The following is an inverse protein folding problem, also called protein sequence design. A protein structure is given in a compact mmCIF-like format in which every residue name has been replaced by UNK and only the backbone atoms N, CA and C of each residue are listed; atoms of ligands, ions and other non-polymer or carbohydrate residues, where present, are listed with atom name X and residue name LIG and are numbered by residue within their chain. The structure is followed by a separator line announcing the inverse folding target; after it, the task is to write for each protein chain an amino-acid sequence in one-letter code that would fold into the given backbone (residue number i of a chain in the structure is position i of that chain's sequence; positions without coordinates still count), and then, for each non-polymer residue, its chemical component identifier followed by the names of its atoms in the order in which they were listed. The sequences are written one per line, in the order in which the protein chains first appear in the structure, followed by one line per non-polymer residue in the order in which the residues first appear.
data_IF_522838339502
#
_entry.id   IF_522838339502
#
_cell.length_a   1.000
_cell.length_b   1.000
_cell.length_c   1.000
_cell.angle_alpha   90.00
_cell.angle_beta   90.00
_cell.angle_gamma   90.00
#
_symmetry.space_group_name_H-M   'P 1'
#
loop_
_entity.id
_entity.type
_entity.pdbx_description
1 polymer ?
#
# COMPACT_ATOMS: atom_id res chain seq x y z
N UNK A 1 46.55 -7.37 -24.82
CA UNK A 1 45.49 -6.04 -25.34
C UNK A 1 44.42 -6.39 -25.03
N UNK A 2 44.04 -6.47 -23.75
CA UNK A 2 42.89 -6.69 -22.92
C UNK A 2 42.75 -6.45 -21.89
N UNK A 3 41.58 -5.76 -21.23
CA UNK A 3 41.30 -4.59 -20.19
C UNK A 3 41.91 -2.95 -20.73
N UNK A 4 40.85 -2.63 -21.45
CA UNK A 4 40.69 -1.14 -20.88
C UNK A 4 39.06 -0.99 -21.95
N UNK A 5 38.09 -1.47 -21.56
CA UNK A 5 36.59 -0.46 -21.82
C UNK A 5 36.07 -1.63 -20.80
N UNK A 6 35.68 -1.31 -19.41
CA UNK A 6 34.90 -1.38 -18.69
C UNK A 6 34.36 0.22 -18.80
N UNK A 7 33.29 0.37 -19.58
CA UNK A 7 32.37 1.15 -19.42
C UNK A 7 31.44 1.63 -18.54
N UNK A 8 31.46 2.91 -17.75
CA UNK A 8 31.24 3.65 -17.20
C UNK A 8 30.15 2.51 -16.44
N UNK A 9 30.33 1.43 -15.55
CA UNK A 9 28.80 1.13 -14.72
C UNK A 9 28.88 2.04 -13.70
N UNK A 10 27.67 2.52 -13.79
CA UNK A 10 26.73 3.64 -12.78
C UNK A 10 26.52 3.36 -11.58
N UNK A 11 28.03 4.52 -10.90
CA UNK A 11 28.06 3.47 -9.34
C UNK A 11 26.81 3.54 -8.63
N UNK A 12 26.46 2.86 -8.18
CA UNK A 12 24.98 2.98 -7.22
C UNK A 12 25.19 3.86 -5.88
N UNK A 13 24.57 4.85 -5.98
CA UNK A 13 24.74 5.75 -4.63
C UNK A 13 23.58 5.78 -3.28
N UNK A 14 24.19 5.22 -2.55
CA UNK A 14 23.60 4.66 -1.52
C UNK A 14 22.39 5.94 -0.98
N UNK A 15 21.21 6.47 -0.78
CA UNK A 15 20.50 7.33 -0.45
C UNK A 15 21.24 7.96 1.19
N UNK A 16 20.69 9.16 1.00
CA UNK A 16 21.28 9.63 2.40
C UNK A 16 20.09 9.31 3.60
N UNK A 17 20.55 9.51 4.89
CA UNK A 17 19.28 9.28 5.83
C UNK A 17 18.25 10.13 5.61
N UNK A 18 18.43 11.29 5.32
CA UNK A 18 16.91 11.93 5.21
C UNK A 18 16.16 11.50 4.32
N UNK A 19 16.40 11.00 3.26
CA UNK A 19 15.90 10.82 1.88
C UNK A 19 14.88 9.18 2.55
N UNK A 20 16.17 8.65 3.08
CA UNK A 20 15.26 7.27 3.37
C UNK A 20 14.14 7.68 3.92
N UNK A 21 14.22 8.54 5.43
CA UNK A 21 12.91 9.15 6.15
C UNK A 21 11.79 9.37 5.15
N UNK A 22 11.97 10.61 4.82
CA UNK A 22 10.75 11.59 4.08
C UNK A 22 9.91 10.28 2.76
N UNK A 23 10.65 9.40 2.73
CA UNK A 23 10.07 8.34 1.54
C UNK A 23 9.19 7.69 2.09
N UNK A 24 10.26 6.85 3.01
CA UNK A 24 9.61 5.77 3.72
C UNK A 24 8.24 6.12 5.03
N UNK A 25 7.95 7.20 5.49
CA UNK A 25 7.81 8.12 6.21
C UNK A 25 6.38 8.68 5.10
N UNK A 26 6.60 9.11 4.46
CA UNK A 26 5.48 9.49 3.21
C UNK A 26 4.74 7.99 2.86
N UNK A 27 5.09 7.07 2.33
CA UNK A 27 4.74 5.55 1.86
C UNK A 27 3.77 5.30 3.50
N UNK A 28 4.26 5.40 4.31
CA UNK A 28 3.62 5.02 5.46
C UNK A 28 1.98 6.10 5.95
N UNK A 29 2.79 7.19 5.66
CA UNK A 29 1.05 8.21 5.81
C UNK A 29 0.10 7.92 4.39
N UNK A 30 0.59 7.96 3.31
CA UNK A 30 -0.06 6.70 2.20
C UNK A 30 -1.06 5.70 2.60
N UNK A 31 -0.39 5.04 2.97
CA UNK A 31 -1.03 3.52 3.34
C UNK A 31 -1.82 3.89 4.77
N UNK A 32 -1.64 4.67 5.62
CA UNK A 32 -2.44 5.49 6.71
C UNK A 32 -3.57 6.13 5.79
N UNK A 33 -3.64 6.28 4.87
CA UNK A 33 -4.59 7.35 4.43
C UNK A 33 -5.42 6.66 3.52
N UNK A 34 -4.94 6.02 2.69
CA UNK A 34 -5.72 5.42 1.44
C UNK A 34 -6.06 3.97 2.16
N UNK A 35 -5.31 2.94 2.83
CA UNK A 35 -5.23 1.48 2.82
C UNK A 35 -6.45 1.34 3.89
N UNK A 36 -6.47 2.69 4.99
CA UNK A 36 -7.50 2.60 6.09
C UNK A 36 -8.68 3.32 5.42
N UNK A 37 -8.67 4.11 4.90
CA UNK A 37 -10.20 4.75 4.39
C UNK A 37 -10.65 3.55 3.70
N UNK A 38 -10.02 2.98 2.40
CA UNK A 38 -10.60 1.78 1.48
C UNK A 38 -11.27 0.39 2.66
N UNK A 39 -10.34 -0.18 3.35
CA UNK A 39 -10.58 -1.33 4.39
C UNK A 39 -11.75 -0.60 5.50
N UNK A 40 -11.75 0.89 5.90
CA UNK A 40 -13.07 0.96 6.25
C UNK A 40 -14.09 1.03 5.71
N UNK A 41 -14.08 1.43 4.40
CA UNK A 41 -15.22 1.66 3.29
C UNK A 41 -15.86 0.23 2.92
N UNK A 42 -14.89 -1.03 2.38
CA UNK A 42 -15.51 -2.31 1.97
C UNK A 42 -15.28 -3.29 3.02
N UNK A 43 -14.98 -3.24 4.37
CA UNK A 43 -14.84 -4.27 5.39
C UNK A 43 -15.30 -3.59 6.78
N UNK A 44 -14.56 -2.81 7.36
CA UNK A 44 -15.27 -2.36 8.52
C UNK A 44 -16.74 -2.14 8.49
N UNK A 45 -17.00 -0.91 7.92
CA UNK A 45 -18.37 -0.33 7.31
C UNK A 45 -19.46 -1.34 7.61
N UNK A 46 -19.41 -2.34 6.42
CA UNK A 46 -20.52 -2.75 6.02
C UNK A 46 -20.57 -4.40 6.77
N UNK A 47 -19.20 -4.78 7.76
CA UNK A 47 -19.68 -5.48 9.07
C UNK A 47 -20.29 -4.97 10.32
N UNK A 48 -20.13 -3.50 10.74
CA UNK A 48 -20.68 -3.19 11.46
C UNK A 48 -21.84 -2.69 11.14
N UNK A 49 -22.37 -2.56 10.36
CA UNK A 49 -23.74 -2.28 10.04
C UNK A 49 -24.78 -3.46 9.71
N UNK A 50 -23.90 -5.24 10.18
CA UNK A 50 -24.68 -5.75 10.00
C UNK A 50 -25.47 -6.25 11.17
N UNK A 51 -26.85 -7.00 11.23
CA UNK A 51 -27.87 -6.69 11.76
C UNK A 51 -27.44 -7.83 13.56
N UNK A 52 -26.46 -8.49 13.05
CA UNK A 52 -26.25 -10.27 14.05
C UNK A 52 -24.92 -8.91 15.02
N UNK A 53 -24.50 -7.79 14.69
CA UNK A 53 -23.75 -6.86 15.25
C UNK A 53 -24.19 -6.19 16.50
N UNK A 54 -23.78 -6.61 17.72
CA UNK A 54 -24.26 -5.88 18.96
C UNK A 54 -23.60 -4.03 19.00
N UNK A 55 -24.60 -3.92 19.75
CA UNK A 55 -24.43 -2.36 19.29
C UNK A 55 -22.70 -2.09 20.36
N UNK A 56 -22.71 -2.28 21.42
CA UNK A 56 -21.98 -1.82 22.01
C UNK A 56 -20.10 -2.04 21.07
N UNK A 57 -19.91 -3.60 20.77
CA UNK A 57 -19.28 -3.89 19.64
C UNK A 57 -19.19 -2.96 18.76
N UNK A 58 -20.20 -2.56 18.21
CA UNK A 58 -19.94 -1.34 17.36
C UNK A 58 -19.41 -0.14 17.45
N UNK A 59 -19.98 0.04 18.55
CA UNK A 59 -19.24 1.18 19.20
C UNK A 59 -18.23 1.15 19.69
N UNK A 60 -17.50 0.05 20.37
CA UNK A 60 -15.96 0.28 20.86
C UNK A 60 -15.42 -0.15 19.06
N UNK A 61 -15.62 -0.30 17.96
CA UNK A 61 -14.84 -0.28 17.15
C UNK A 61 -15.15 1.53 15.91
N UNK A 62 -16.07 1.20 16.22
CA UNK A 62 -16.21 2.64 15.69
C UNK A 62 -15.27 4.07 16.11
N UNK A 63 -14.78 3.27 17.60
CA UNK A 63 -14.33 4.99 18.68
C UNK A 63 -12.57 4.48 18.20
N UNK A 64 -12.51 2.93 18.14
CA UNK A 64 -11.00 2.80 17.72
C UNK A 64 -10.92 3.35 16.27
N UNK A 65 -11.47 2.64 15.19
CA UNK A 65 -11.29 3.18 13.91
C UNK A 65 -11.38 4.95 13.66
N UNK A 66 -12.16 5.46 14.49
CA UNK A 66 -11.63 7.23 14.35
C UNK A 66 -10.60 7.33 15.00
N UNK A 67 -9.95 6.86 15.94
CA UNK A 67 -8.36 7.46 16.52
C UNK A 67 -7.67 7.28 15.42
N UNK A 68 -7.84 6.28 14.98
CA UNK A 68 -6.69 5.60 14.18
C UNK A 68 -6.80 6.50 12.99
N UNK A 69 -7.88 6.47 12.27
CA UNK A 69 -7.85 7.01 10.67
C UNK A 69 -7.59 9.29 11.23
N UNK A 70 -8.06 9.09 12.24
CA UNK A 70 -7.17 10.93 13.09
C UNK A 70 -5.76 10.74 12.91
N UNK A 71 -5.19 9.65 13.60
CA UNK A 71 -4.16 9.35 13.62
C UNK A 71 -3.37 9.49 12.28
N UNK A 72 -3.81 8.78 11.48
CA UNK A 72 -3.28 8.47 10.03
C UNK A 72 -3.28 10.04 9.42
N UNK A 73 -4.06 11.00 9.52
CA UNK A 73 -4.36 12.19 9.33
C UNK A 73 -3.20 13.00 9.73
N UNK A 74 -2.77 12.75 11.11
CA UNK A 74 -1.14 13.34 11.21
C UNK A 74 -0.61 12.59 10.66
N UNK A 75 -0.09 11.58 10.76
CA UNK A 75 1.23 10.66 9.95
C UNK A 75 1.36 11.59 8.97
N UNK A 76 -0.12 11.24 7.78
CA UNK A 76 0.05 11.87 6.35
C UNK A 76 0.50 13.41 6.31
N UNK A 77 -0.21 14.14 7.40
CA UNK A 77 0.23 15.60 7.28
C UNK A 77 2.03 16.00 7.61
N UNK A 78 1.97 15.43 8.65
CA UNK A 78 3.49 15.04 8.96
C UNK A 78 4.41 15.08 7.87
N UNK A 79 4.52 13.69 7.38
CA UNK A 79 5.30 12.79 6.20
C UNK A 79 5.21 13.61 5.12
N UNK A 80 3.86 14.15 4.91
CA UNK A 80 3.71 15.16 3.39
C UNK A 80 4.23 16.61 3.57
N UNK A 81 4.67 17.06 4.57
CA UNK A 81 5.35 18.16 4.64
C UNK A 81 6.93 17.76 4.29
N UNK A 82 7.37 16.52 5.22
CA UNK A 82 8.80 16.22 5.21
C UNK A 82 9.28 15.82 3.54
N UNK A 83 7.91 15.45 3.08
CA UNK A 83 8.60 15.09 1.50
C UNK A 83 8.46 15.64 0.28
N UNK A 84 7.97 17.13 0.58
CA UNK A 84 7.84 17.87 -0.10
C UNK A 84 9.03 18.74 0.35
N UNK A 85 9.77 19.05 1.22
CA UNK A 85 11.07 19.66 1.57
C UNK A 85 12.09 18.33 1.17
N UNK A 86 11.99 17.08 0.90
CA UNK A 86 12.55 15.95 0.40
C UNK A 86 12.64 16.44 -1.35
N UNK A 87 11.63 16.74 -1.65
CA UNK A 87 11.81 17.18 -3.26
C UNK A 87 12.52 18.59 -3.35
N UNK A 88 12.14 19.19 -2.95
CA UNK A 88 12.89 20.81 -3.25
C UNK A 88 14.58 20.50 -2.84
N UNK A 89 14.97 19.77 -1.61
CA UNK A 89 15.99 19.35 -1.39
C UNK A 89 16.91 18.48 -2.61
N UNK A 90 16.40 17.04 -3.39
CA UNK A 90 16.19 16.74 -4.55
C UNK A 90 16.62 17.62 -5.92
N UNK A 91 16.05 18.79 -5.82
CA UNK A 91 16.01 19.59 -6.95
C UNK A 91 17.16 20.79 -6.81
N UNK A 92 17.47 21.13 -5.47
CA UNK A 92 18.64 21.89 -5.15
C UNK A 92 20.35 21.09 -5.33
N UNK A 93 21.15 21.46 -6.32
CA UNK A 93 22.26 20.48 -6.64
C UNK A 93 23.09 20.57 -5.25
N UNK A 94 23.07 19.67 -4.72
CA UNK A 94 24.23 19.43 -3.52
C UNK A 94 23.29 20.26 -1.92
N UNK A 95 22.25 20.60 -2.05
CA UNK A 95 21.28 21.42 -0.95
C UNK A 95 21.17 20.43 0.21
N UNK A 96 21.45 21.29 1.40
CA UNK A 96 21.40 20.57 2.62
C UNK A 96 19.86 20.57 3.11
N UNK A 97 19.48 19.30 3.37
CA UNK A 97 18.67 18.79 3.76
C UNK A 97 17.25 19.81 4.57
N UNK A 98 18.04 20.60 5.33
CA UNK A 98 17.39 21.63 6.55
C UNK A 98 17.45 23.11 5.67
N UNK A 99 18.39 23.10 4.80
CA UNK A 99 17.64 24.87 3.87
C UNK A 99 16.32 24.14 3.24
N UNK A 100 16.24 22.97 2.65
CA UNK A 100 14.53 23.06 2.28
C UNK A 100 13.51 22.51 2.82
N UNK A 101 13.82 22.90 3.96
CA UNK A 101 12.78 23.06 4.70
C UNK A 101 12.30 24.43 5.13
N UNK A 102 13.10 25.51 4.36
CA UNK A 102 12.68 26.60 4.58
C UNK A 102 12.01 27.43 3.80
N UNK A 103 10.48 27.78 4.42
CA UNK A 103 9.84 28.48 3.15
C UNK A 103 9.55 28.92 2.11
N UNK A 104 10.96 30.41 2.02
CA UNK A 104 11.18 30.67 0.90
C UNK A 104 11.71 29.68 -0.63
N UNK A 105 12.51 28.17 -0.40
CA UNK A 105 12.99 27.70 -0.75
C UNK A 105 11.83 26.66 -1.06
N UNK A 106 10.86 26.27 -0.32
CA UNK A 106 9.76 25.69 -1.13
C UNK A 106 9.22 26.52 -1.64
N UNK A 107 8.56 27.60 -1.51
CA UNK A 107 8.25 28.36 -2.48
C UNK A 107 8.98 28.46 -3.95
N UNK A 108 10.51 28.61 -3.96
CA UNK A 108 10.81 29.07 -5.13
C UNK A 108 10.77 27.83 -5.55
N UNK A 109 10.80 26.47 -5.01
CA UNK A 109 10.23 25.17 -5.98
C UNK A 109 9.10 24.86 -6.30
N UNK A 110 8.10 25.75 -6.17
CA UNK A 110 6.52 25.60 -6.22
C UNK A 110 6.41 26.73 -7.35
N UNK A 111 7.21 27.94 -7.33
CA UNK A 111 6.78 28.67 -8.42
C UNK A 111 7.93 28.65 -9.53
N UNK A 112 8.83 27.69 -9.32
CA UNK A 112 9.83 27.36 -10.48
C UNK A 112 8.59 27.50 -11.83
N UNK A 113 9.73 27.98 -12.81
CA UNK A 113 8.92 27.78 -14.82
C UNK A 113 8.92 26.38 -14.85
N UNK A 114 7.93 25.95 -15.80
CA UNK A 114 7.90 25.08 -16.30
C UNK A 114 9.29 24.98 -17.46
N UNK A 115 9.79 23.52 -17.08
CA UNK A 115 11.19 23.18 -18.09
C UNK A 115 10.26 23.00 -19.84
N UNK A 116 11.50 23.60 -20.25
CA UNK A 116 11.39 23.22 -22.20
C UNK A 116 10.41 22.00 -22.10
N UNK A 117 9.07 21.94 -22.93
CA UNK A 117 8.32 21.28 -23.67
C UNK A 117 7.45 20.64 -22.16
N UNK A 118 7.32 21.03 -20.98
CA UNK A 118 6.21 21.03 -20.35
C UNK A 118 5.20 21.79 -20.88
N UNK A 119 4.03 21.11 -20.24
CA UNK A 119 2.70 21.41 -20.40
C UNK A 119 2.32 22.57 -19.38
N UNK A 120 2.88 21.91 -17.68
CA UNK A 120 2.84 22.57 -16.47
C UNK A 120 3.94 22.52 -15.69
N UNK A 121 4.09 23.55 -15.08
CA UNK A 121 5.18 23.36 -14.11
C UNK A 121 5.01 22.51 -13.04
N UNK A 122 6.31 21.65 -12.62
CA UNK A 122 6.63 20.48 -11.77
C UNK A 122 5.90 20.87 -10.72
N UNK A 123 6.22 22.03 -9.93
CA UNK A 123 5.61 23.09 -9.27
C UNK A 123 4.22 23.09 -8.65
N UNK A 124 3.46 23.68 -9.83
CA UNK A 124 1.73 23.39 -9.89
C UNK A 124 1.31 22.12 -9.45
N UNK A 125 1.88 20.75 -9.91
CA UNK A 125 1.40 19.47 -9.66
C UNK A 125 1.84 19.27 -8.32
N UNK A 126 2.64 19.73 -7.87
CA UNK A 126 2.99 19.63 -6.24
C UNK A 126 2.33 20.69 -5.28
N UNK A 127 2.16 21.97 -5.58
CA UNK A 127 1.13 22.56 -5.32
C UNK A 127 -0.02 21.58 -4.84
N UNK A 128 -1.20 21.33 -6.36
CA UNK A 128 -2.26 20.75 -6.23
C UNK A 128 -2.34 19.30 -5.24
N UNK A 129 -1.19 18.26 -5.40
CA UNK A 129 -1.07 17.53 -4.33
C UNK A 129 -0.96 17.76 -3.38
N UNK A 130 -0.09 18.81 -2.78
CA UNK A 130 0.12 19.13 -1.16
C UNK A 130 -1.22 19.53 -0.76
N UNK A 131 -2.35 20.48 -1.50
CA UNK A 131 -3.69 21.14 -1.06
C UNK A 131 -4.52 19.56 -0.79
N UNK A 132 -4.53 18.95 -2.13
CA UNK A 132 -5.51 17.91 -1.65
C UNK A 132 -4.77 17.02 -0.60
N UNK A 133 -3.84 16.64 -0.02
CA UNK A 133 -3.41 16.03 0.90
C UNK A 133 -3.54 16.84 2.81
N UNK A 134 -3.61 18.12 2.37
CA UNK A 134 -4.17 19.11 3.51
C UNK A 134 -5.73 18.95 3.63
N UNK A 135 -6.23 18.71 2.35
CA UNK A 135 -7.63 18.28 2.86
C UNK A 135 -7.96 17.02 3.48
N UNK A 136 -7.22 16.04 2.63
CA UNK A 136 -7.31 15.29 2.77
C UNK A 136 -6.88 14.96 4.50
N UNK A 137 -5.63 15.48 5.11
CA UNK A 137 -5.33 15.09 6.40
C UNK A 137 -6.75 15.90 7.45
N UNK A 138 -7.20 17.01 6.91
CA UNK A 138 -7.93 17.51 7.59
C UNK A 138 -9.07 16.87 8.11
N UNK A 139 -9.51 16.38 6.71
CA UNK A 139 -11.09 15.45 7.69
C UNK A 139 -10.68 14.39 7.94
N UNK A 140 -9.21 13.38 7.90
CA UNK A 140 -9.40 12.56 9.04
C UNK A 140 -8.91 12.87 10.35
N UNK A 141 -8.33 14.31 10.16
CA UNK A 141 -8.22 15.01 11.85
C UNK A 141 -9.06 15.77 12.39
N UNK A 142 -10.22 15.71 11.95
CA UNK A 142 -11.49 16.12 12.06
C UNK A 142 -12.15 15.00 13.14
N UNK A 143 -11.52 13.64 13.41
CA UNK A 143 -12.19 12.62 13.88
C UNK A 143 -11.67 12.42 15.31
N UNK A 144 -10.64 13.82 15.78
CA UNK A 144 -10.24 14.12 16.87
C UNK A 144 -11.51 14.34 17.76
N UNK A 145 -12.53 15.16 16.95
CA UNK A 145 -13.60 15.65 17.68
C UNK A 145 -14.53 15.03 17.77
N UNK A 146 -15.83 15.01 18.97
CA UNK A 146 -16.66 14.43 18.96
C UNK A 146 -17.95 14.89 17.55
N UNK A 147 -17.83 15.64 17.00
CA UNK A 147 -19.07 16.09 15.87
C UNK A 147 -18.13 15.09 15.13
N UNK A 148 -16.99 15.10 14.46
CA UNK A 148 -15.96 13.99 13.73
C UNK A 148 -16.80 12.98 13.92
N UNK A 149 -16.29 12.23 14.92
CA UNK A 149 -16.33 10.88 14.99
C UNK A 149 -17.91 10.55 14.86
N UNK A 150 -19.04 11.53 15.03
CA UNK A 150 -20.44 11.04 14.84
C UNK A 150 -20.80 11.00 13.31
N UNK A 151 -19.96 11.71 12.86
CA UNK A 151 -20.02 11.63 11.34
C UNK A 151 -18.90 10.82 10.80
N UNK A 152 -18.35 9.85 11.28
CA UNK A 152 -17.39 9.25 10.69
C UNK A 152 -17.28 8.16 8.81
N UNK A 153 -18.37 7.68 9.22
CA UNK A 153 -19.00 7.34 7.57
C UNK A 153 -18.80 8.45 6.90
N UNK A 154 -19.12 9.65 6.64
CA UNK A 154 -19.00 10.78 5.70
C UNK A 154 -17.50 11.16 5.82
N UNK A 155 -16.91 11.29 6.75
CA UNK A 155 -15.66 11.71 7.17
C UNK A 155 -14.63 10.95 6.05
N UNK A 156 -14.93 10.05 6.42
CA UNK A 156 -14.01 8.40 6.17
C UNK A 156 -14.00 8.58 4.52
N UNK A 157 -15.55 8.53 3.77
CA UNK A 157 -15.91 8.46 2.32
C UNK A 157 -15.33 9.87 1.80
N UNK A 158 -15.31 10.66 2.73
CA UNK A 158 -14.66 11.80 2.03
C UNK A 158 -13.00 12.04 1.59
N UNK A 159 -13.18 11.43 2.52
CA UNK A 159 -11.07 11.03 2.83
C UNK A 159 -10.62 10.57 2.00
N UNK A 160 -11.37 9.03 1.54
CA UNK A 160 -10.90 8.26 0.10
C UNK A 160 -10.70 8.65 -0.41
N UNK A 161 -11.31 9.00 -1.64
CA UNK A 161 -11.34 10.05 -3.01
C UNK A 161 -10.12 10.90 -2.78
N UNK A 162 -9.90 11.81 -1.67
CA UNK A 162 -9.15 13.02 -1.64
C UNK A 162 -7.60 12.02 -1.36
N UNK A 163 -7.39 10.51 -0.67
CA UNK A 163 -6.35 10.07 -0.37
C UNK A 163 -5.38 9.61 -1.36
N UNK A 164 -6.74 8.87 -2.78
CA UNK A 164 -6.08 8.41 -3.51
C UNK A 164 -5.70 9.75 -4.72
N UNK A 165 -6.31 10.97 -4.75
CA UNK A 165 -6.06 11.55 -5.49
C UNK A 165 -4.80 12.51 -5.13
N UNK A 166 -4.11 12.13 -4.06
CA UNK A 166 -2.95 12.42 -3.72
C UNK A 166 -1.67 12.04 -4.54
N UNK A 167 -1.64 10.17 -4.74
CA UNK A 167 -1.11 9.76 -5.16
C UNK A 167 -1.12 9.70 -6.77
N UNK A 168 -1.71 10.16 -7.30
CA UNK A 168 -2.48 10.43 -8.82
C UNK A 168 -1.94 11.37 -9.32
N UNK A 169 -2.50 12.91 -8.89
CA UNK A 169 -1.80 14.55 -9.18
C UNK A 169 -0.92 14.04 -8.76
N UNK A 170 0.35 13.59 -8.26
CA UNK A 170 1.87 13.45 -7.82
C UNK A 170 2.24 12.58 -9.05
N UNK A 171 1.25 12.13 -9.64
CA UNK A 171 1.88 10.97 -11.11
C UNK A 171 1.63 11.75 -11.81
N UNK A 172 0.75 12.73 -12.35
CA UNK A 172 0.24 13.42 -13.73
C UNK A 172 2.00 13.82 -14.37
N UNK A 173 2.10 13.59 -15.56
CA UNK A 173 3.46 13.80 -16.28
C UNK A 173 3.48 15.48 -16.63
N UNK A 174 4.17 16.54 -16.25
CA UNK A 174 4.45 17.47 -16.56
C UNK A 174 4.78 17.51 -18.38
N UNK A 175 5.14 16.35 -18.88
CA UNK A 175 5.44 16.53 -20.51
C UNK A 175 4.66 15.11 -20.99
N UNK A 176 4.10 15.55 -21.94
CA UNK A 176 2.72 14.57 -22.88
C UNK A 176 3.44 13.10 -23.12
N UNK A 177 3.56 11.58 -22.22
CA UNK A 177 4.28 10.56 -22.69
C UNK A 177 4.01 10.25 -24.17
N UNK A 178 5.50 9.79 -24.43
CA UNK A 178 6.21 9.57 -26.01
C UNK A 178 5.10 8.96 -27.28
N UNK A 179 5.17 7.75 -25.79
CA UNK A 179 4.89 6.01 -26.73
C UNK A 179 3.90 4.78 -25.47
N UNK A 180 2.72 4.39 -25.94
CA UNK A 180 2.25 3.56 -25.29
C UNK A 180 3.09 2.89 -23.72
N UNK A 181 4.37 2.70 -24.14
CA UNK A 181 5.22 1.96 -23.09
C UNK A 181 5.51 3.33 -22.04
N UNK A 182 5.77 4.28 -22.10
CA UNK A 182 5.38 5.32 -20.99
C UNK A 182 4.18 5.54 -20.25
N UNK A 183 3.13 5.62 -21.15
CA UNK A 183 1.61 5.20 -20.42
C UNK A 183 1.65 3.79 -19.68
N UNK A 184 2.41 2.71 -19.99
CA UNK A 184 2.19 1.68 -18.91
C UNK A 184 3.18 1.65 -17.87
N UNK A 185 4.03 2.07 -17.92
CA UNK A 185 5.01 2.91 -16.96
C UNK A 185 4.51 3.53 -15.28
N UNK A 186 3.28 4.60 -16.11
CA UNK A 186 2.36 5.61 -15.07
C UNK A 186 1.98 4.74 -14.40
N UNK A 187 0.92 3.89 -15.33
CA UNK A 187 -0.21 3.01 -15.01
C UNK A 187 0.32 1.82 -13.82
N UNK A 188 1.35 1.37 -14.26
CA UNK A 188 2.18 0.49 -13.33
C UNK A 188 2.19 0.84 -11.87
N UNK A 189 3.05 2.21 -12.32
CA UNK A 189 3.62 2.40 -11.02
C UNK A 189 2.52 2.60 -10.42
N UNK A 190 1.51 3.38 -10.51
CA UNK A 190 0.26 3.57 -9.93
C UNK A 190 -0.49 2.75 -8.92
N UNK A 191 -0.85 1.58 -10.23
CA UNK A 191 -1.00 0.41 -9.86
C UNK A 191 -0.47 -0.37 -8.35
N UNK A 192 0.70 0.06 -8.51
CA UNK A 192 1.83 -0.83 -7.54
C UNK A 192 1.93 0.09 -6.68
N UNK A 193 2.01 1.25 -6.46
CA UNK A 193 1.32 1.84 -5.21
C UNK A 193 0.39 1.81 -4.17
N UNK A 194 -1.06 1.92 -5.21
CA UNK A 194 -2.08 1.91 -4.82
C UNK A 194 -2.91 1.02 -4.18
N UNK A 195 -2.18 -0.38 -4.88
CA UNK A 195 -2.22 -1.78 -4.39
C UNK A 195 -1.59 -2.25 -2.82
N UNK A 196 0.36 -1.84 -2.76
CA UNK A 196 0.76 -1.60 -1.44
C UNK A 196 0.40 -0.68 -0.62
N UNK A 197 0.00 0.18 -0.87
CA UNK A 197 -0.74 1.52 -0.11
C UNK A 197 -2.19 1.11 0.66
N UNK A 198 -2.95 0.00 0.25
CA UNK A 198 -4.38 -0.29 0.28
C UNK A 198 -3.75 -1.75 1.16
N UNK A 199 -3.34 -2.61 0.57
CA UNK A 199 -2.66 -3.82 1.49
C UNK A 199 -2.07 -3.43 2.73
N UNK A 200 -0.99 -2.60 2.76
CA UNK A 200 -0.12 -2.30 4.33
C UNK A 200 -1.13 -1.72 4.74
N UNK A 201 -1.81 -0.94 4.46
CA UNK A 201 -2.64 0.36 5.40
C UNK A 201 -3.92 -0.68 6.21
N UNK A 202 -4.33 -1.47 5.10
CA UNK A 202 -5.70 -2.39 6.08
C UNK A 202 -5.63 -3.06 6.50
N UNK A 203 -3.84 -3.70 6.62
CA UNK A 203 -3.57 -4.48 7.93
C UNK A 203 -3.31 -3.88 8.63
N UNK A 204 -2.44 -2.51 8.50
CA UNK A 204 -2.31 -1.84 9.80
C UNK A 204 -3.99 -1.18 10.48
N UNK A 205 -4.59 -0.78 10.31
CA UNK A 205 -6.19 -0.89 10.48
C UNK A 205 -6.75 -2.26 11.36
N UNK A 206 -6.51 -3.27 10.82
CA UNK A 206 -6.67 -4.61 11.36
C UNK A 206 -5.94 -4.76 12.57
N UNK A 207 -5.27 -4.57 12.59
CA UNK A 207 -3.65 -4.52 13.38
C UNK A 207 -4.36 -3.88 15.07
N UNK A 208 -4.48 -2.14 14.58
CA UNK A 208 -5.29 -1.65 15.82
C UNK A 208 -6.45 -2.14 16.12
N UNK A 209 -7.35 -2.43 15.38
CA UNK A 209 -8.72 -2.93 15.88
C UNK A 209 -8.58 -4.04 16.79
N UNK A 210 -7.44 -4.71 16.41
CA UNK A 210 -7.45 -6.21 17.73
C UNK A 210 -7.01 -5.81 19.14
N UNK A 211 -6.79 -4.46 18.96
CA UNK A 211 -6.09 -3.93 20.46
C UNK A 211 -7.83 -3.63 21.18
N UNK A 212 -8.71 -3.76 20.86
CA UNK A 212 -9.91 -3.39 21.60
C UNK A 212 -10.15 -5.04 21.89
N UNK A 213 -9.68 -5.61 21.64
CA UNK A 213 -10.71 -7.38 21.62
C UNK A 213 -10.86 -7.43 23.04
N UNK A 214 -10.41 -6.75 24.21
CA UNK A 214 -10.75 -7.22 25.62
C UNK A 214 -11.99 -6.43 26.22
N UNK A 215 -12.44 -5.45 25.00
CA UNK A 215 -13.70 -4.78 25.48
C UNK A 215 -14.98 -5.24 24.61
N UNK A 216 -14.71 -6.72 23.83
CA UNK A 216 -15.71 -6.90 22.78
C UNK A 216 -16.65 -7.86 23.57
N UNK A 217 -17.52 -8.54 23.22
CA UNK A 217 -18.49 -9.71 24.02
C UNK A 217 -17.94 -10.69 23.29
N UNK A 218 -18.61 -11.36 23.74
CA UNK A 218 -18.24 -13.26 23.74
C UNK A 218 -18.66 -13.62 21.95
N UNK A 219 -19.16 -12.48 21.46
CA UNK A 219 -19.85 -12.66 19.99
C UNK A 219 -19.00 -12.01 19.12
N UNK A 220 -18.17 -11.44 19.66
CA UNK A 220 -17.62 -10.45 18.74
C UNK A 220 -16.73 -11.27 17.65
N UNK A 221 -16.42 -12.33 17.93
CA UNK A 221 -15.51 -13.49 17.11
C UNK A 221 -16.59 -13.62 15.70
N UNK A 222 -17.48 -13.43 15.31
CA UNK A 222 -18.57 -13.35 13.93
C UNK A 222 -18.28 -12.19 13.08
N UNK A 223 -18.51 -11.26 14.16
CA UNK A 223 -17.88 -9.52 13.39
C UNK A 223 -16.52 -10.02 12.97
N UNK A 224 -15.39 -10.34 13.69
CA UNK A 224 -14.34 -10.36 13.31
C UNK A 224 -14.13 -11.04 12.03
N UNK A 225 -14.69 -12.47 12.08
CA UNK A 225 -14.83 -13.13 10.98
C UNK A 225 -15.11 -12.61 9.92
N UNK A 226 -16.73 -11.42 9.52
CA UNK A 226 -16.60 -10.93 8.49
C UNK A 226 -15.80 -9.84 8.37
N UNK A 227 -15.34 -9.01 9.08
CA UNK A 227 -14.32 -7.86 8.44
C UNK A 227 -13.13 -8.25 8.09
N UNK A 228 -12.62 -9.92 8.25
CA UNK A 228 -11.44 -10.79 7.72
C UNK A 228 -11.67 -10.89 6.08
N UNK A 229 -13.09 -11.12 6.50
CA UNK A 229 -13.17 -12.48 4.74
C UNK A 229 -13.32 -11.00 4.00
N UNK A 230 -14.32 -9.71 4.11
CA UNK A 230 -14.19 -8.53 3.25
C UNK A 230 -12.76 -8.10 3.37
N UNK A 231 -12.35 -7.90 4.07
CA UNK A 231 -10.76 -7.45 3.90
C UNK A 231 -9.70 -8.37 3.15
N UNK A 232 -9.87 -9.93 3.23
CA UNK A 232 -9.60 -11.00 2.15
C UNK A 232 -9.40 -10.79 0.76
N UNK A 233 -10.50 -10.35 0.29
CA UNK A 233 -11.08 -9.64 -1.35
C UNK A 233 -9.90 -8.88 -1.35
N UNK A 234 -10.16 -7.69 -0.40
CA UNK A 234 -9.26 -6.40 -0.73
C UNK A 234 -7.77 -6.57 -1.15
N UNK A 235 -7.38 -7.52 0.02
CA UNK A 235 -6.09 -7.89 0.27
C UNK A 235 -5.61 -8.55 -1.50
N UNK A 236 -6.86 -9.77 -2.02
CA UNK A 236 -6.33 -10.73 -2.46
C UNK A 236 -5.90 -9.46 -4.08
N UNK A 237 -6.93 -8.40 -4.19
CA UNK A 237 -6.77 -7.46 -5.68
C UNK A 237 -5.99 -6.83 -5.44
N UNK A 238 -5.11 -6.65 -3.92
CA UNK A 238 -4.13 -5.65 -3.89
C UNK A 238 -2.48 -6.69 -3.83
N UNK A 239 -3.05 -7.61 -3.77
CA UNK A 239 -1.63 -8.72 -4.01
C UNK A 239 -1.22 -8.62 -5.73
N UNK A 240 -2.79 -9.19 -6.38
CA UNK A 240 -2.69 -9.52 -7.26
C UNK A 240 -2.02 -7.92 -8.49
N UNK A 241 -2.67 -6.85 -8.34
CA UNK A 241 -2.37 -5.47 -8.34
C UNK A 241 -0.61 -5.18 -8.22
N UNK A 242 -0.33 -5.49 -7.32
CA UNK A 242 1.21 -5.56 -6.69
C UNK A 242 1.91 -6.25 -7.41
N UNK A 243 2.00 -7.76 -7.39
CA UNK A 243 2.62 -8.82 -8.91
C UNK A 243 2.18 -8.64 -10.19
N UNK A 244 1.12 -8.27 -10.81
CA UNK A 244 1.22 -7.13 -12.45
C UNK A 244 2.24 -6.48 -12.36
N UNK A 245 1.87 -5.49 -11.75
CA UNK A 245 2.71 -3.94 -11.68
C UNK A 245 4.13 -4.78 -11.20
N UNK A 246 4.32 -5.04 -10.67
CA UNK A 246 5.92 -5.40 -9.94
C UNK A 246 6.62 -6.46 -10.79
N UNK A 247 5.82 -7.04 -11.77
CA UNK A 247 6.34 -7.82 -13.08
C UNK A 247 6.92 -6.86 -14.46
N UNK A 248 6.17 -5.90 -14.54
CA UNK A 248 6.39 -5.21 -15.45
C UNK A 248 7.92 -4.01 -14.87
N UNK A 249 7.47 -3.65 -13.66
CA UNK A 249 8.62 -2.38 -13.33
C UNK A 249 10.05 -3.93 -13.19
N UNK A 250 10.07 -4.78 -12.87
CA UNK A 250 11.05 -5.87 -12.83
C UNK A 250 12.08 -6.27 -13.57
N UNK A 251 10.94 -6.24 -14.70
CA UNK A 251 11.12 -6.77 -16.21
C UNK A 251 12.08 -5.34 -16.93
N UNK A 252 11.35 -4.40 -16.52
CA UNK A 252 12.01 -2.75 -16.83
C UNK A 252 13.70 -2.45 -16.42
N UNK A 253 13.79 -3.33 -15.01
CA UNK A 253 14.69 -2.46 -14.00
C UNK A 253 16.05 -3.41 -14.21
N UNK A 254 15.00 -5.26 -14.47
CA UNK A 254 16.53 -6.05 -14.29
C UNK A 254 16.20 -6.28 -15.60
N UNK A 255 17.22 -7.08 -16.44
CA UNK A 255 17.76 -7.07 -17.30
C UNK A 255 18.17 -8.67 -17.43
N UNK A 256 18.78 -9.34 -16.90
CA UNK A 256 18.75 -11.03 -16.28
C UNK A 256 18.39 -11.45 -14.93
N UNK A 257 18.40 -12.76 -14.78
CA UNK A 257 18.05 -12.97 -13.48
C UNK A 257 19.49 -12.92 -12.22
N UNK A 258 20.87 -12.99 -13.32
CA UNK A 258 21.79 -12.60 -12.48
C UNK A 258 21.65 -11.20 -11.61
N UNK A 259 21.70 -10.34 -12.41
CA UNK A 259 21.98 -8.74 -12.08
C UNK A 259 21.10 -8.60 -10.63
N UNK A 260 19.81 -9.29 -9.93
CA UNK A 260 19.52 -9.37 -9.00
C UNK A 260 20.42 -10.15 -7.26
N UNK A 261 21.81 -10.37 -7.76
CA UNK A 261 22.46 -10.81 -6.50
C UNK A 261 24.09 -10.11 -7.28
N UNK A 262 23.81 -9.54 -8.47
CA UNK A 262 25.25 -9.27 -9.13
C UNK A 262 25.42 -7.57 -8.97
N UNK A 263 24.47 -6.81 -8.67
CA UNK A 263 23.92 -5.77 -8.28
C UNK A 263 23.01 -4.99 -7.16
N UNK A 264 23.45 -4.00 -7.01
CA UNK A 264 23.15 -3.11 -5.62
C UNK A 264 21.98 -3.24 -5.69
N UNK A 265 20.90 -2.38 -6.79
CA UNK A 265 19.53 -2.18 -6.86
C UNK A 265 19.09 -3.82 -6.66
N UNK A 266 19.38 -5.09 -7.59
CA UNK A 266 19.10 -6.17 -7.52
C UNK A 266 19.13 -6.89 -6.25
N UNK A 267 20.13 -6.95 -5.21
CA UNK A 267 19.97 -7.19 -3.88
C UNK A 267 18.92 -7.03 -2.98
N UNK A 268 18.88 -5.04 -2.83
CA UNK A 268 17.70 -4.44 -2.57
C UNK A 268 16.13 -4.72 -2.84
N UNK A 269 16.11 -5.18 -4.59
CA UNK A 269 14.81 -5.82 -5.39
C UNK A 269 14.79 -7.24 -4.50
N UNK A 270 15.60 -8.02 -4.44
CA UNK A 270 15.79 -9.58 -3.76
C UNK A 270 14.81 -9.35 -2.57
N UNK A 271 15.94 -8.67 -1.74
CA UNK A 271 15.17 -8.40 0.13
C UNK A 271 13.64 -8.00 -0.40
N UNK A 272 13.36 -6.66 -1.21
CA UNK A 272 12.12 -6.99 -1.30
C UNK A 272 10.99 -8.00 -1.73
N UNK A 273 11.97 -8.52 -2.72
CA UNK A 273 10.67 -10.03 -3.53
C UNK A 273 10.32 -10.60 -1.88
N UNK A 274 11.56 -10.83 -1.16
CA UNK A 274 11.22 -12.46 -0.14
C UNK A 274 10.40 -11.81 0.48
N UNK A 275 10.46 -10.38 1.65
CA UNK A 275 9.75 -9.44 2.38
C UNK A 275 8.50 -9.80 1.83
N UNK A 276 7.89 -9.27 0.79
CA UNK A 276 6.36 -9.90 -0.31
C UNK A 276 5.90 -11.08 -0.19
N UNK A 277 7.23 -11.94 -0.58
CA UNK A 277 6.90 -13.36 -0.31
C UNK A 277 6.73 -14.01 1.26
N UNK A 278 7.34 -13.11 2.13
CA UNK A 278 6.99 -13.85 3.88
C UNK A 278 5.44 -13.28 3.91
N UNK A 279 5.18 -11.82 3.46
CA UNK A 279 3.68 -11.94 3.46
C UNK A 279 2.24 -12.40 2.87
N UNK A 280 2.65 -12.59 1.42
CA UNK A 280 1.69 -13.73 0.90
C UNK A 280 1.63 -14.80 1.41
N UNK A 281 2.72 -15.52 2.09
CA UNK A 281 3.13 -16.77 2.58
C UNK A 281 2.18 -16.44 3.86
N UNK A 282 2.42 -16.06 4.60
CA UNK A 282 1.22 -15.41 6.41
C UNK A 282 0.12 -15.44 6.01
N UNK A 283 -0.37 -14.51 4.93
CA UNK A 283 -1.87 -14.09 4.28
C UNK A 283 -2.42 -15.49 3.99
N UNK A 284 -1.94 -16.26 3.27
CA UNK A 284 -1.76 -17.72 2.55
C UNK A 284 -2.00 -18.64 4.13
N UNK A 285 -1.47 -18.45 4.72
CA UNK A 285 -1.89 -19.58 5.90
C UNK A 285 -3.29 -19.20 7.15
N UNK A 286 -2.97 -18.00 6.90
CA UNK A 286 -4.37 -17.12 7.53
C UNK A 286 -5.66 -17.55 6.80
N UNK A 287 -5.87 -17.53 4.94
CA UNK A 287 -6.93 -18.01 4.70
C UNK A 287 -6.66 -19.53 4.72
N UNK A 288 -5.69 -20.36 4.55
CA UNK A 288 -6.37 -21.88 4.14
C UNK A 288 -6.25 -22.41 5.42
N UNK A 289 -5.69 -22.37 6.90
CA UNK A 289 -5.72 -22.49 8.27
C UNK A 289 -6.40 -21.98 9.27
N UNK A 290 -6.99 -20.91 8.87
CA UNK A 290 -7.56 -20.25 9.94
C UNK A 290 -9.19 -19.85 9.59
N UNK A 291 -9.48 -19.75 8.70
CA UNK A 291 -10.51 -19.36 7.68
C UNK A 291 -11.46 -20.34 7.89
N UNK A 292 -11.03 -22.14 7.69
CA UNK A 292 -11.64 -23.22 8.10
C UNK A 292 -11.50 -23.56 9.27
N UNK A 293 -11.13 -23.12 10.09
CA UNK A 293 -11.41 -23.16 11.63
C UNK A 293 -12.07 -22.54 12.24
N UNK A 294 -12.32 -21.10 11.63
CA UNK A 294 -13.33 -20.25 12.11
C UNK A 294 -14.66 -20.80 11.58
N UNK A 295 -14.99 -21.57 10.20
CA UNK A 295 -16.37 -21.77 9.87
C UNK A 295 -16.42 -23.14 10.95
N UNK A 296 -15.67 -24.44 10.95
CA UNK A 296 -15.75 -25.40 11.78
C UNK A 296 -16.21 -25.10 13.21
N UNK A 297 -15.63 -23.67 13.66
CA UNK A 297 -15.86 -23.36 15.34
C UNK A 297 -17.20 -22.31 14.93
N UNK A 298 -17.84 -21.77 14.14
CA UNK A 298 -19.03 -21.74 13.95
C UNK A 298 -20.15 -22.75 13.79
N UNK A 299 -19.81 -23.78 13.40
CA UNK A 299 -20.59 -24.99 12.92
C UNK A 299 -20.85 -25.66 14.52
N UNK A 300 -20.23 -25.40 15.25
CA UNK A 300 -20.24 -26.07 16.70
C UNK A 300 -20.85 -25.37 17.37
N UNK A 301 -20.95 -24.12 17.20
CA UNK A 301 -21.10 -23.15 17.90
C UNK A 301 -20.57 -22.55 19.07
N UNK A 302 -19.34 -23.07 19.19
CA UNK A 302 -17.79 -22.97 19.75
C UNK A 302 -17.72 -21.56 19.78
N UNK A 303 -18.27 -20.65 20.96
CA UNK A 303 -17.74 -19.33 21.20
C UNK A 303 -16.38 -19.40 21.13
N UNK A 304 -15.91 -19.88 22.30
CA UNK A 304 -14.34 -19.96 22.99
C UNK A 304 -13.37 -20.25 21.99
N UNK A 305 -13.06 -20.96 21.41
CA UNK A 305 -12.45 -21.43 20.52
C UNK A 305 -12.23 -20.43 19.24
N UNK A 306 -13.84 -19.61 18.74
CA UNK A 306 -13.14 -19.07 17.65
C UNK A 306 -13.07 -17.19 18.18
N UNK A 307 -13.38 -17.09 19.43
CA UNK A 307 -12.60 -15.86 20.36
C UNK A 307 -11.46 -15.63 20.02
N UNK A 308 -10.57 -17.23 20.96
CA UNK A 308 -9.08 -17.32 21.16
C UNK A 308 -8.48 -17.42 19.80
N UNK A 309 -9.28 -18.45 18.72
CA UNK A 309 -8.84 -18.14 17.41
C UNK A 309 -8.59 -16.59 16.98
N UNK A 310 -9.32 -16.01 16.40
CA UNK A 310 -9.92 -14.63 16.32
C UNK A 310 -9.02 -14.00 16.71
N UNK A 311 -8.73 -13.75 18.23
CA UNK A 311 -8.49 -12.58 18.98
C UNK A 311 -7.17 -12.81 19.85
N UNK A 312 -6.83 -13.87 19.93
CA UNK A 312 -5.34 -14.53 20.23
C UNK A 312 -4.42 -14.77 19.55
N UNK A 313 -4.29 -15.13 18.49
CA UNK A 313 -3.63 -16.18 17.54
C UNK A 313 -3.42 -14.82 16.16
N UNK A 314 -4.48 -14.76 15.83
CA UNK A 314 -4.64 -14.08 14.65
C UNK A 314 -4.17 -12.52 14.92
N UNK A 315 -4.27 -11.85 15.91
CA UNK A 315 -3.41 -10.49 16.21
C UNK A 315 -1.91 -10.39 16.03
N UNK A 316 -1.24 -11.98 16.35
CA UNK A 316 0.20 -11.97 16.10
C UNK A 316 0.75 -11.99 14.87
N UNK A 317 0.35 -12.46 13.81
CA UNK A 317 0.09 -12.86 12.62
C UNK A 317 0.28 -11.20 11.86
N UNK A 318 -1.44 -10.52 12.36
CA UNK A 318 -1.44 -9.52 11.56
C UNK A 318 -0.30 -8.38 12.08
N UNK A 319 -0.10 -8.38 13.66
CA UNK A 319 1.32 -7.76 13.51
C UNK A 319 2.84 -7.61 12.92
N UNK A 320 2.88 -8.96 12.70
CA UNK A 320 4.28 -9.61 12.15
C UNK A 320 4.26 -8.85 10.30
N UNK A 321 3.00 -9.44 9.57
CA UNK A 321 2.65 -8.78 8.21
C UNK A 321 2.95 -7.48 7.90
N UNK A 322 2.07 -6.67 9.45
CA UNK A 322 3.00 -4.81 9.41
C UNK A 322 4.01 -4.53 9.28
N UNK A 323 5.17 -5.24 10.67
CA UNK A 323 6.05 -5.34 10.32
C UNK A 323 6.79 -5.67 8.96
N UNK A 324 6.68 -6.81 8.44
CA UNK A 324 7.13 -6.82 7.10
C UNK A 324 6.71 -5.97 6.23
N UNK A 325 5.21 -5.75 6.21
CA UNK A 325 4.83 -4.81 5.29
C UNK A 325 5.88 -2.92 5.84
N UNK A 326 6.06 -2.38 6.31
CA UNK A 326 7.03 -1.22 7.00
C UNK A 326 8.21 -1.42 6.34
N UNK A 327 8.61 -2.95 6.39
CA UNK A 327 10.10 -3.52 5.98
C UNK A 327 10.30 -3.00 4.72
N UNK A 328 9.29 -3.27 4.09
CA UNK A 328 9.15 -3.43 2.80
C UNK A 328 8.95 -2.13 2.58
N UNK A 329 8.20 -1.09 2.58
CA UNK A 329 8.37 0.71 2.63
C UNK A 329 9.74 0.95 2.94
N UNK A 330 10.46 0.62 4.00
CA UNK A 330 11.60 0.85 4.48
C UNK A 330 13.07 0.63 3.50
N UNK A 331 12.70 -0.13 2.23
CA UNK A 331 13.72 -0.75 1.29
C UNK A 331 13.48 0.05 -0.31
N UNK A 332 12.20 0.74 -0.19
CA UNK A 332 11.52 1.62 -1.05
C UNK A 332 12.84 2.78 -1.41
N UNK A 333 13.21 3.43 -0.64
CA UNK A 333 14.15 4.24 -1.30
C UNK A 333 15.33 4.03 -1.51
N UNK A 334 15.99 2.47 -1.24
CA UNK A 334 16.88 2.08 -1.88
C UNK A 334 16.92 1.71 -4.16
N UNK A 335 15.58 1.96 -4.08
CA UNK A 335 15.20 1.59 -5.58
C UNK A 335 15.28 2.69 -6.03
N UNK A 336 16.52 3.27 -6.45
CA UNK A 336 16.55 4.72 -7.11
C UNK A 336 17.42 3.64 -8.23
N UNK A 337 17.38 4.44 -9.19
CA UNK A 337 18.03 3.62 -10.73
C UNK A 337 17.27 2.52 -11.18
N UNK A 338 18.37 1.59 -11.63
CA UNK A 338 18.23 -0.18 -12.41
C UNK A 338 19.35 -1.06 -12.05
N UNK A 339 19.00 -2.03 -11.95
CA UNK A 339 20.19 -3.37 -12.30
C UNK A 339 20.69 -3.13 -13.66
N UNK A 340 20.00 -2.90 -14.30
CA UNK A 340 20.16 -2.39 -16.04
C UNK A 340 21.24 -1.52 -16.18
N UNK A 341 21.17 -0.51 -15.71
CA UNK A 341 21.86 0.64 -15.46
C UNK A 341 23.45 0.20 -14.80
N UNK A 342 23.37 0.03 -13.14
CA UNK A 342 24.34 -0.94 -12.80
C UNK A 342 25.36 -1.33 -13.35
N UNK A 343 24.81 -2.61 -14.29
CA UNK A 343 25.43 -4.07 -15.14
C UNK A 343 25.58 -3.37 -16.66
N UNK A 344 25.45 -1.94 -16.90
CA UNK A 344 25.98 -1.66 -18.03
C UNK A 344 24.70 -2.11 -19.37
N UNK A 345 23.81 -3.03 -18.63
CA UNK A 345 22.79 -3.68 -19.83
C UNK A 345 21.77 -2.23 -20.52
N UNK A 346 21.75 -3.10 -22.08
CA UNK A 346 21.09 -2.43 -22.69
C UNK A 346 19.24 -2.30 -22.07
N UNK A 347 18.83 -0.56 -22.97
CA UNK A 347 17.56 -0.77 -22.31
C UNK A 347 16.65 -1.50 -22.34
N UNK A 348 15.14 -1.62 -22.00
CA UNK A 348 14.16 -2.82 -22.34
C UNK A 348 13.57 -2.53 -23.70
N UNK A 349 13.93 -2.86 -24.70
CA UNK A 349 12.75 -3.21 -25.43
C UNK A 349 11.23 -3.85 -25.48
N UNK A 350 10.15 -3.35 -25.91
CA UNK A 350 9.13 -3.73 -25.63
C UNK A 350 8.98 -4.52 -26.52
N UNK A 351 8.60 -5.86 -26.93
CA UNK A 351 8.26 -6.71 -27.81
C UNK A 351 6.69 -7.56 -27.94
N UNK A 352 5.85 -7.09 -28.88
CA UNK A 352 4.72 -8.32 -29.17
C UNK A 352 4.66 -9.42 -28.25
N UNK A 353 5.35 -10.14 -27.90
CA UNK A 353 5.81 -11.30 -27.23
C UNK A 353 5.84 -11.04 -25.61
N UNK A 354 6.37 -10.11 -25.10
CA UNK A 354 6.45 -9.61 -23.80
C UNK A 354 4.76 -9.50 -23.09
N UNK A 355 4.24 -8.58 -23.98
CA UNK A 355 2.71 -8.11 -23.59
C UNK A 355 2.14 -9.45 -23.66
N UNK A 356 2.60 -10.60 -24.78
CA UNK A 356 1.50 -11.77 -24.82
C UNK A 356 1.62 -12.90 -23.74
N UNK A 357 3.21 -13.18 -23.37
CA UNK A 357 3.05 -13.45 -22.00
C UNK A 357 3.06 -12.55 -20.39
N UNK A 358 2.77 -11.16 -20.49
CA UNK A 358 2.61 -10.71 -19.82
C UNK A 358 1.02 -10.85 -19.43
N UNK A 359 0.19 -10.57 -20.76
CA UNK A 359 -1.42 -10.75 -20.46
C UNK A 359 -1.60 -12.29 -19.96
N UNK A 360 -1.26 -13.39 -20.95
CA UNK A 360 -0.78 -14.45 -20.10
C UNK A 360 -0.92 -14.98 -18.65
N UNK A 361 -0.12 -14.21 -18.13
CA UNK A 361 0.12 -14.50 -16.90
C UNK A 361 -0.60 -13.58 -16.01
N UNK A 362 -1.65 -12.21 -16.19
CA UNK A 362 -2.38 -11.71 -15.85
C UNK A 362 -3.82 -12.34 -15.45
N UNK A 363 -4.08 -13.35 -17.15
CA UNK A 363 -4.95 -14.03 -16.97
C UNK A 363 -5.07 -14.81 -15.95
N UNK A 364 -4.13 -16.14 -15.98
CA UNK A 364 -3.66 -17.05 -15.58
C UNK A 364 -3.82 -17.02 -14.38
N UNK A 365 -3.07 -15.57 -13.18
CA UNK A 365 -3.50 -15.33 -11.73
C UNK A 365 -5.15 -14.85 -11.81
N UNK A 366 -5.50 -14.31 -12.58
CA UNK A 366 -7.13 -13.55 -13.00
C UNK A 366 -7.69 -14.83 -12.28
N UNK A 367 -7.64 -16.00 -13.69
CA UNK A 367 -8.26 -17.37 -13.01
C UNK A 367 -7.90 -18.06 -11.96
N UNK A 368 -7.00 -18.30 -11.69
CA UNK A 368 -6.53 -18.72 -10.06
C UNK A 368 -7.08 -18.05 -9.14
N UNK A 369 -7.30 -16.52 -8.90
CA UNK A 369 -7.68 -15.67 -7.86
C UNK A 369 -9.27 -15.70 -8.04
N UNK A 370 -9.89 -16.43 -9.02
CA UNK A 370 -11.44 -16.42 -9.69
C UNK A 370 -12.13 -18.10 -8.74
N UNK A 371 -10.69 -18.71 -9.09
CA UNK A 371 -11.16 -20.14 -8.55
C UNK A 371 -11.06 -19.97 -7.33
N UNK A 372 -10.42 -19.68 -6.70
CA UNK A 372 -9.83 -19.45 -5.26
C UNK A 372 -11.42 -18.84 -4.32
N UNK A 373 -11.35 -17.57 -4.61
CA UNK A 373 -13.07 -17.45 -4.11
C UNK A 373 -14.03 -18.15 -4.37
N UNK A 374 -14.28 -18.59 -5.53
CA UNK A 374 -15.42 -19.41 -5.63
C UNK A 374 -15.46 -20.80 -4.82
N UNK A 375 -14.33 -21.21 -4.70
CA UNK A 375 -14.12 -22.17 -4.20
C UNK A 375 -14.15 -22.27 -2.79
N UNK A 376 -13.69 -20.93 -2.03
CA UNK A 376 -14.07 -20.69 -0.88
C UNK A 376 -15.10 -19.91 -0.78
N UNK A 377 -16.30 -19.71 -1.16
CA UNK A 377 -17.51 -19.17 -1.22
C UNK A 377 -18.31 -20.49 -1.56
N UNK A 378 -18.23 -21.32 -2.06
CA UNK A 378 -18.49 -22.65 -2.17
C UNK A 378 -18.80 -23.52 -0.50
N UNK A 379 -17.23 -23.52 -0.39
CA UNK A 379 -17.24 -24.34 1.03
C UNK A 379 -17.72 -23.40 2.12
N UNK A 380 -17.91 -22.18 2.28
CA UNK A 380 -19.10 -21.71 3.11
C UNK A 380 -20.34 -22.08 3.13
N UNK A 381 -21.08 -21.91 1.75
CA UNK A 381 -22.61 -22.38 1.89
C UNK A 381 -22.80 -23.93 2.25
N UNK A 382 -21.37 -24.78 1.80
CA UNK A 382 -21.68 -25.91 2.13
C UNK A 382 -22.07 -26.30 3.93
N UNK A 383 -21.06 -25.35 4.33
CA UNK A 383 -21.39 -25.38 5.54
C UNK A 383 -22.89 -25.05 6.63
N UNK A 384 -22.83 -24.15 6.00
CA UNK A 384 -24.54 -23.75 6.09
C UNK A 384 -24.98 -24.72 6.07
N UNK A 385 -25.48 -25.36 5.05
CA UNK A 385 -26.61 -26.53 4.16
C UNK A 385 -26.60 -27.79 5.57
N UNK A 386 -24.92 -28.19 5.92
CA UNK A 386 -24.92 -29.12 6.72
C UNK A 386 -25.46 -28.85 8.85
N UNK A 387 -25.39 -27.47 8.80
CA UNK A 387 -25.67 -27.23 9.72
C UNK A 387 -27.57 -26.40 9.98
N UNK A 388 -28.25 -27.11 8.92
CA UNK A 388 -29.44 -26.66 9.24
C UNK A 388 -30.30 -28.29 8.47
#
# INVERSE_FOLDING_TARGET
MIHADLAATAAYTTPPLWRILTKTGYFVGLSGAIGTTVTYAASVRPALRAPQTEADDAAALRRRTSVYLAWAGVVLLVTGYFQLAGRVARAGKGMAFADALAPGRIADFLTAPAAKGAWVAQGWIYVAQNVVLLLAAAALVSLFTAAGRRRLDAVALTALPLSLAITLVGAVPATTPKNAEKVLDLISGQAHIISGTVWIGGLALLAALTAARRRLSGDAGLLWADIWRRFGLVALVSVAGVLISGLWMSWKHVGSPEQLWTTTYGLFLLVKILLVLAMIAAGAVNQLWLMPRIVRARETDAKAPLLHLTLHHFPKVVWAEVVLGIAVLGVVPFLAGSARSEAGSPAPVATGSIFAVGALLVLTLAASLYVTAKASDALARRGLAAAS
#
